data_IF_638894765481
#
_entry.id   IF_638894765481
#
_cell.length_a   1.000
_cell.length_b   1.000
_cell.length_c   1.000
_cell.angle_alpha   90.00
_cell.angle_beta   90.00
_cell.angle_gamma   90.00
#
_symmetry.space_group_name_H-M   'P 1'
#
loop_
_entity.id
_entity.type
_entity.pdbx_description
1 polymer ?
#
# COMPACT_ATOMS: atom_id res chain seq x y z
N UNK A 1 -10.65 7.11 -18.13
CA UNK A 1 -10.08 8.63 -17.23
C UNK A 1 -9.13 8.21 -16.41
N UNK A 2 -8.39 9.51 -16.98
CA UNK A 2 -6.68 8.90 -15.78
C UNK A 2 -7.62 9.39 -14.47
N UNK A 3 -6.33 8.65 -13.85
CA UNK A 3 -7.04 8.88 -11.85
C UNK A 3 -6.15 10.24 -11.62
N UNK A 4 -6.64 10.67 -10.67
CA UNK A 4 -6.20 12.30 -10.13
C UNK A 4 -4.96 11.96 -9.51
N UNK A 5 -4.15 12.91 -9.83
CA UNK A 5 -2.79 12.79 -9.25
C UNK A 5 -3.62 13.88 -7.92
N UNK A 6 -2.18 13.29 -6.35
CA UNK A 6 -2.36 13.60 -5.24
C UNK A 6 -1.81 15.06 -5.30
N UNK A 7 -2.39 16.19 -4.56
CA UNK A 7 -2.08 17.56 -3.91
C UNK A 7 -1.28 17.51 -3.18
N UNK A 8 -0.32 18.61 -2.97
CA UNK A 8 0.33 18.74 -2.04
C UNK A 8 -0.58 18.43 -0.37
N UNK A 9 -1.61 19.06 -0.05
CA UNK A 9 -2.33 18.65 0.82
C UNK A 9 -2.86 17.26 0.80
N UNK A 10 -2.83 16.23 -0.10
CA UNK A 10 -3.46 14.93 -0.01
C UNK A 10 -1.85 14.57 0.78
N UNK A 11 -0.64 14.79 0.37
CA UNK A 11 1.01 14.38 0.93
C UNK A 11 0.70 14.83 2.18
N UNK A 12 0.08 15.80 2.74
CA UNK A 12 0.87 16.66 4.20
C UNK A 12 -0.25 16.03 5.11
N UNK A 13 -1.94 15.05 4.20
CA UNK A 13 -2.75 14.76 5.24
C UNK A 13 -2.40 13.55 5.58
N UNK A 14 -1.31 12.72 4.62
CA UNK A 14 -0.95 11.26 5.05
C UNK A 14 -0.57 11.07 6.12
N UNK A 15 -0.01 11.87 7.37
CA UNK A 15 0.85 11.60 8.83
C UNK A 15 -0.55 11.27 9.34
N UNK A 16 -2.11 11.95 9.34
CA UNK A 16 -3.31 11.64 9.76
C UNK A 16 -3.96 10.47 9.02
N UNK A 17 -4.16 10.38 8.12
CA UNK A 17 -4.81 9.41 7.42
C UNK A 17 -4.01 8.16 6.71
N UNK A 18 -2.85 8.08 6.59
CA UNK A 18 -2.79 6.73 7.02
C UNK A 18 -0.84 7.20 7.41
N UNK A 19 -0.69 6.96 8.54
CA UNK A 19 -0.22 7.01 9.80
C UNK A 19 1.42 6.11 9.44
N UNK A 20 0.77 4.63 8.82
CA UNK A 20 1.53 3.77 8.67
C UNK A 20 2.57 4.05 7.46
N UNK A 21 2.35 4.80 6.58
CA UNK A 21 3.06 4.82 5.20
C UNK A 21 3.71 6.41 5.27
N UNK A 22 4.88 6.41 4.17
CA UNK A 22 5.92 6.98 4.44
C UNK A 22 5.68 7.20 2.55
N UNK A 23 5.82 8.74 1.99
CA UNK A 23 6.26 8.84 1.04
C UNK A 23 7.81 8.84 0.52
N UNK A 24 8.60 7.98 -0.14
CA UNK A 24 9.77 7.90 -0.33
C UNK A 24 10.01 7.69 -2.23
N UNK A 25 10.54 8.81 -2.57
CA UNK A 25 11.19 8.14 -4.29
C UNK A 25 9.60 8.67 -4.91
N UNK A 26 8.71 9.33 -4.36
CA UNK A 26 7.30 9.24 -4.94
C UNK A 26 6.86 7.97 -4.73
N UNK A 27 6.40 7.07 -4.15
CA UNK A 27 5.85 5.87 -3.68
C UNK A 27 5.48 6.35 -2.70
N UNK A 28 4.45 5.62 -2.40
CA UNK A 28 3.99 5.10 -0.54
C UNK A 28 4.89 3.87 -0.77
N UNK A 29 5.46 3.91 0.70
CA UNK A 29 5.63 2.61 1.08
C UNK A 29 5.48 2.66 2.38
N UNK A 30 4.65 0.68 2.93
CA UNK A 30 4.97 0.37 4.61
C UNK A 30 5.68 -1.15 4.27
N UNK A 31 5.99 -0.86 5.46
CA UNK A 31 7.12 -1.98 5.52
C UNK A 31 6.38 -2.60 7.12
N UNK A 32 6.28 -3.85 7.19
CA UNK A 32 5.56 -4.65 8.18
C UNK A 32 6.34 -6.05 8.67
N UNK A 33 6.29 -6.18 9.66
CA UNK A 33 7.03 -7.19 10.51
C UNK A 33 5.51 -8.25 10.59
N UNK A 34 5.49 -9.50 9.92
CA UNK A 34 4.39 -10.64 10.76
C UNK A 34 4.75 -11.24 11.85
N UNK A 35 4.27 -11.81 12.52
CA UNK A 35 4.49 -12.91 13.70
C UNK A 35 5.20 -13.84 13.12
N UNK A 36 5.06 -14.55 12.31
CA UNK A 36 5.62 -15.91 11.26
C UNK A 36 5.27 -15.60 9.97
N UNK A 37 6.50 -16.25 9.70
CA UNK A 37 6.76 -16.23 7.96
C UNK A 37 5.00 -17.13 7.45
N UNK A 38 4.31 -17.79 7.89
CA UNK A 38 3.24 -18.14 7.30
C UNK A 38 1.64 -17.04 7.09
N UNK A 39 2.34 -16.44 8.33
CA UNK A 39 1.29 -15.03 8.13
C UNK A 39 2.01 -13.99 7.22
N UNK A 40 3.03 -13.74 7.24
CA UNK A 40 3.37 -12.53 6.17
C UNK A 40 3.02 -13.30 4.75
N UNK A 41 2.89 -14.81 4.48
CA UNK A 41 2.61 -15.33 3.26
C UNK A 41 0.97 -14.70 3.06
N UNK A 42 0.20 -15.25 4.33
CA UNK A 42 -0.89 -15.06 3.93
C UNK A 42 -1.29 -13.35 4.07
N UNK A 43 -0.76 -12.55 4.51
CA UNK A 43 -0.94 -11.25 4.38
C UNK A 43 -0.80 -10.44 2.76
N UNK A 44 0.22 -11.36 1.84
CA UNK A 44 0.36 -11.21 0.56
C UNK A 44 -0.79 -11.64 -0.40
N UNK A 45 -1.48 -12.90 0.30
CA UNK A 45 -2.91 -13.56 -0.72
C UNK A 45 -3.64 -12.18 -0.64
N UNK A 46 -3.87 -11.88 0.70
CA UNK A 46 -5.20 -10.66 1.36
C UNK A 46 -4.81 -9.61 0.75
N UNK A 47 -3.49 -8.97 0.40
CA UNK A 47 -3.06 -7.57 -0.40
C UNK A 47 -3.29 -8.33 -1.91
N UNK A 48 -3.38 -8.95 -2.28
CA UNK A 48 -3.03 -9.25 -3.64
C UNK A 48 -4.61 -9.46 -3.81
N UNK A 49 -6.04 -9.91 -2.92
CA UNK A 49 -7.57 -9.91 -3.04
C UNK A 49 -7.55 -8.29 -3.19
N UNK A 50 -7.29 -7.61 -2.41
CA UNK A 50 -7.63 -5.73 -2.25
C UNK A 50 -7.15 -5.31 -3.27
N UNK A 51 -5.87 -5.32 -4.09
CA UNK A 51 -5.15 -5.16 -5.16
C UNK A 51 -6.32 -5.51 -6.47
N UNK A 52 -6.65 -6.44 -6.60
CA UNK A 52 -7.41 -7.38 -7.76
C UNK A 52 -9.00 -6.59 -7.77
N UNK A 53 -9.51 -6.19 -6.81
CA UNK A 53 -10.67 -5.67 -6.44
C UNK A 53 -10.78 -4.06 -7.04
N UNK A 54 -9.68 -3.71 -7.24
CA UNK A 54 -9.74 -2.10 -7.45
C UNK A 54 -8.91 -2.16 -8.81
N UNK A 55 -8.26 -3.36 -9.32
CA UNK A 55 -7.74 -3.37 -10.73
C UNK A 55 -6.31 -2.29 -10.70
N UNK A 56 -5.46 -2.27 -9.46
CA UNK A 56 -4.09 -1.19 -8.59
C UNK A 56 -3.65 -2.19 -7.88
N UNK A 57 -1.94 -2.36 -8.29
CA UNK A 57 -1.51 -3.59 -7.81
C UNK A 57 -0.20 -2.97 -7.47
N UNK A 58 -0.03 -3.21 -6.30
CA UNK A 58 1.49 -2.78 -5.76
C UNK A 58 2.92 -3.85 -5.63
N UNK A 59 3.76 -3.37 -5.57
CA UNK A 59 4.78 -4.42 -5.80
C UNK A 59 5.48 -4.42 -4.30
N UNK A 60 5.80 -5.68 -4.11
CA UNK A 60 5.66 -6.68 -3.05
C UNK A 60 7.04 -7.05 -2.72
N UNK A 61 7.52 -7.21 -1.89
CA UNK A 61 9.02 -7.49 -1.43
C UNK A 61 8.80 -8.33 0.17
N UNK A 62 9.14 -9.01 -0.02
CA UNK A 62 9.18 -10.37 1.04
C UNK A 62 10.42 -10.74 1.81
N UNK A 63 10.78 -10.12 2.78
CA UNK A 63 12.11 -10.98 3.36
C UNK A 63 11.82 -11.72 4.51
N UNK A 64 12.02 -12.97 4.82
CA UNK A 64 11.57 -13.63 5.86
C UNK A 64 9.85 -13.46 5.90
N UNK A 65 9.61 -12.67 7.43
CA UNK A 65 8.71 -12.48 7.58
C UNK A 65 8.40 -10.62 7.32
N UNK A 66 9.00 -10.27 6.82
CA UNK A 66 9.32 -8.71 6.99
C UNK A 66 8.66 -8.34 5.29
N UNK A 67 7.59 -7.54 5.13
CA UNK A 67 6.64 -7.29 4.09
C UNK A 67 7.10 -6.07 4.03
N UNK A 68 7.46 -5.30 2.54
CA UNK A 68 8.30 -3.77 2.15
C UNK A 68 7.00 -4.14 1.18
N UNK A 69 6.01 -2.74 1.22
CA UNK A 69 4.87 -2.50 0.14
C UNK A 69 4.89 -1.31 -0.32
N UNK A 70 5.25 -1.42 -1.72
CA UNK A 70 5.61 0.07 -2.23
C UNK A 70 4.36 0.23 -3.24
N UNK A 71 3.83 1.18 -3.64
CA UNK A 71 2.92 2.09 -4.21
C UNK A 71 3.29 3.10 -4.94
N UNK A 72 2.76 2.82 -6.70
CA UNK A 72 2.55 4.05 -7.37
C UNK A 72 1.90 4.01 -8.39
N UNK A 73 1.40 4.64 -8.99
CA UNK A 73 0.17 4.59 -10.31
C UNK A 73 1.32 4.69 -11.60
N UNK A 74 1.51 3.72 -12.35
CA UNK A 74 2.73 3.53 -13.49
C UNK A 74 2.15 3.83 -14.20
N UNK A 75 0.77 4.17 -14.50
CA UNK A 75 0.45 4.72 -15.98
C UNK A 75 0.35 6.42 -15.81
N UNK A 76 0.67 6.44 -15.15
CA UNK A 76 1.05 8.73 -14.76
C UNK A 76 2.38 8.83 -14.28
N UNK A 77 2.86 7.72 -13.96
CA UNK A 77 4.32 7.52 -13.14
C UNK A 77 4.54 8.90 -11.73
N UNK A 78 3.25 8.53 -10.94
CA UNK A 78 2.81 9.48 -9.69
C UNK A 78 2.34 8.72 -8.67
N UNK A 79 1.75 9.12 -7.91
CA UNK A 79 0.79 8.75 -6.83
C UNK A 79 -0.61 9.74 -7.45
N UNK A 80 -1.27 8.94 -7.32
CA UNK A 80 -2.44 9.10 -7.55
C UNK A 80 -3.61 8.61 -6.24
N UNK A 81 -5.05 9.16 -6.53
CA UNK A 81 -6.00 8.66 -5.91
C UNK A 81 -5.99 6.74 -5.62
N UNK A 82 -5.93 6.60 -6.52
CA UNK A 82 -5.36 5.12 -6.48
C UNK A 82 -4.75 4.21 -5.52
N UNK A 83 -3.75 5.03 -5.26
CA UNK A 83 -2.66 4.70 -3.98
C UNK A 83 -3.24 4.57 -2.91
N UNK A 84 -3.97 5.86 -2.56
CA UNK A 84 -4.45 5.99 -1.44
C UNK A 84 -5.46 5.04 -0.96
N UNK A 85 -6.43 4.82 -1.85
CA UNK A 85 -7.46 3.61 -1.58
C UNK A 85 -6.92 2.26 -1.93
N UNK A 86 -5.95 2.09 -2.00
CA UNK A 86 -5.17 0.61 -2.15
C UNK A 86 -4.17 0.75 -0.55
N UNK A 87 -3.65 1.75 -0.25
CA UNK A 87 -3.30 2.16 1.08
C UNK A 87 -4.39 1.76 2.05
N UNK A 88 -5.41 2.41 1.79
CA UNK A 88 -6.54 1.92 2.94
C UNK A 88 -7.03 0.48 3.13
N UNK A 89 -7.13 -0.25 1.78
CA UNK A 89 -7.51 -1.29 1.47
C UNK A 89 -6.43 -2.48 2.27
N UNK A 90 -5.19 -1.94 2.32
CA UNK A 90 -4.04 -2.71 2.57
C UNK A 90 -4.29 -2.83 4.17
N UNK A 91 -4.15 -1.47 4.47
CA UNK A 91 -4.22 -1.24 6.47
C UNK A 91 -5.35 -2.40 6.79
N UNK A 92 -6.71 -2.10 6.19
CA UNK A 92 -7.88 -2.86 6.39
C UNK A 92 -7.62 -4.37 6.59
N UNK A 93 -6.86 -5.07 5.60
CA UNK A 93 -7.23 -6.84 5.44
C UNK A 93 -5.22 -7.25 6.34
N UNK A 94 -4.67 -6.21 6.95
CA UNK A 94 -3.67 -6.49 7.99
C UNK A 94 -4.07 -6.30 8.98
N UNK A 95 -5.04 -5.29 9.63
CA UNK A 95 -5.56 -5.15 10.51
C UNK A 95 -6.60 -6.30 11.38
N UNK A 96 -7.09 -7.03 10.15
CA UNK A 96 -8.03 -8.42 10.29
C UNK A 96 -7.23 -9.51 10.93
N UNK A 97 -5.73 -9.83 10.40
CA UNK A 97 -5.10 -10.71 10.92
C UNK A 97 -3.91 -10.56 12.23
N UNK A 98 -3.92 -9.36 12.79
CA UNK A 98 -3.25 -9.58 13.95
C UNK A 98 -3.97 -9.62 15.40
#
# INVERSE_FOLDING_TARGET
MNPRRLTATDVSDLAQTLPMWQVVDGQLLREIQAPTYAIAINWVVAIAGAAESIDHHPDIDIRWRTLRIALITHSTGCLTELDLDLASLIDTVLSTDT
#
